data_IF_340508301041
#
_entry.id   IF_340508301041
#
_cell.length_a   1.000
_cell.length_b   1.000
_cell.length_c   1.000
_cell.angle_alpha   90.00
_cell.angle_beta   90.00
_cell.angle_gamma   90.00
#
_symmetry.space_group_name_H-M   'P 1'
#
loop_
_entity.id
_entity.type
_entity.pdbx_description
1 polymer ?
#
# COMPACT_ATOMS: atom_id res chain seq x y z
N UNK A 1 9.96 1.78 9.66
CA UNK A 1 10.11 0.46 9.22
C UNK A 1 10.21 0.50 7.95
N UNK A 2 10.73 -0.78 8.15
CA UNK A 2 11.20 -1.58 6.43
C UNK A 2 10.12 -1.98 5.98
N UNK A 3 10.39 -1.59 4.27
CA UNK A 3 9.42 -1.29 3.36
C UNK A 3 9.73 -1.72 2.04
N UNK A 4 9.01 -2.72 0.99
CA UNK A 4 9.24 -2.68 -0.11
C UNK A 4 8.00 -2.64 -0.79
N UNK A 5 8.14 -2.08 -2.35
CA UNK A 5 6.86 -2.52 -3.54
C UNK A 5 7.21 -3.42 -4.45
N UNK A 6 6.28 -4.01 -4.47
CA UNK A 6 6.52 -5.51 -5.20
C UNK A 6 5.13 -4.84 -6.62
N UNK A 7 5.69 -4.84 -7.42
CA UNK A 7 4.28 -4.68 -8.45
C UNK A 7 4.37 -6.04 -9.40
N UNK A 8 5.01 -7.20 -9.54
CA UNK A 8 5.39 -8.37 -10.59
C UNK A 8 4.43 -9.26 -9.74
N UNK A 9 3.51 -10.13 -10.23
CA UNK A 9 2.62 -10.78 -9.68
C UNK A 9 3.17 -12.15 -8.77
N UNK A 10 4.36 -12.66 -9.63
CA UNK A 10 5.05 -13.57 -9.47
C UNK A 10 6.10 -13.49 -8.10
N UNK A 11 6.75 -12.31 -8.06
CA UNK A 11 7.60 -11.91 -6.78
C UNK A 11 6.47 -11.71 -5.57
N UNK A 12 5.13 -11.12 -5.89
CA UNK A 12 4.60 -10.90 -4.61
C UNK A 12 4.12 -12.04 -4.11
N UNK A 13 3.83 -13.27 -5.09
CA UNK A 13 3.44 -14.22 -4.94
C UNK A 13 4.05 -15.39 -3.90
N UNK A 14 5.85 -14.85 -4.76
CA UNK A 14 7.05 -15.65 -3.71
C UNK A 14 7.11 -14.82 -2.28
N UNK A 15 7.28 -13.49 -2.22
CA UNK A 15 7.20 -13.07 -1.00
C UNK A 15 5.79 -12.99 0.00
N UNK A 16 4.29 -13.60 -0.61
CA UNK A 16 3.72 -13.72 0.68
C UNK A 16 4.19 -14.93 1.26
N UNK A 17 4.79 -15.69 0.63
CA UNK A 17 5.33 -17.42 1.38
C UNK A 17 6.23 -16.79 2.15
N UNK A 18 6.56 -16.02 2.83
CA UNK A 18 7.96 -15.64 3.20
C UNK A 18 7.47 -14.57 4.79
N UNK A 19 6.07 -13.92 5.04
CA UNK A 19 5.38 -13.75 5.74
C UNK A 19 5.15 -13.76 6.97
N UNK A 20 4.98 -13.55 8.29
CA UNK A 20 4.31 -13.59 9.35
C UNK A 20 3.49 -12.95 9.63
N UNK A 21 2.71 -13.36 10.82
CA UNK A 21 1.55 -12.85 11.77
C UNK A 21 2.49 -11.35 12.32
N UNK A 22 3.61 -10.78 12.66
CA UNK A 22 4.25 -9.28 12.44
C UNK A 22 4.28 -8.06 11.41
N UNK A 23 3.62 -9.28 9.77
CA UNK A 23 3.83 -8.45 8.69
C UNK A 23 2.61 -7.92 8.32
N UNK A 24 2.88 -6.55 7.86
CA UNK A 24 1.73 -5.99 7.12
C UNK A 24 1.75 -5.89 5.51
N UNK A 25 0.71 -5.98 5.07
CA UNK A 25 0.97 -6.14 2.98
C UNK A 25 -0.59 -5.11 3.29
N UNK A 26 -0.07 -3.91 2.45
CA UNK A 26 -0.57 -2.93 1.45
C UNK A 26 -1.02 -3.26 0.23
N UNK A 27 -2.37 -4.01 -0.02
CA UNK A 27 -2.33 -4.65 -1.26
C UNK A 27 -3.55 -3.04 -2.52
N UNK A 28 -3.06 -2.56 -3.16
CA UNK A 28 -3.45 -1.87 -4.08
C UNK A 28 -3.74 -2.47 -5.39
N UNK A 29 -5.08 -2.36 -5.97
CA UNK A 29 -5.52 -2.23 -7.06
C UNK A 29 -6.89 -1.86 -7.67
N UNK A 30 -6.81 -0.58 -8.68
CA UNK A 30 -7.56 0.22 -9.42
C UNK A 30 -8.83 -0.87 -9.59
N UNK A 31 -8.88 -2.07 -9.98
CA UNK A 31 -10.09 -2.93 -10.55
C UNK A 31 -10.74 -3.54 -9.02
N UNK A 32 -9.45 -3.44 -8.05
CA UNK A 32 -9.68 -5.08 -7.08
C UNK A 32 -10.35 -5.96 -7.57
N UNK A 33 -10.08 -6.61 -8.52
CA UNK A 33 -10.69 -8.19 -9.55
C UNK A 33 -9.71 -8.87 -10.16
N UNK A 34 -8.13 -8.46 -10.01
CA UNK A 34 -7.14 -8.60 -10.37
C UNK A 34 -7.16 -10.45 -9.44
N UNK A 35 -6.80 -11.46 -10.26
CA UNK A 35 -7.33 -12.61 -9.69
C UNK A 35 -5.80 -13.28 -8.95
N UNK A 36 -4.62 -12.55 -9.61
CA UNK A 36 -3.53 -12.95 -9.03
C UNK A 36 -2.98 -12.16 -7.70
N UNK A 37 -3.36 -11.37 -7.76
CA UNK A 37 -3.09 -10.20 -6.25
C UNK A 37 -4.48 -10.81 -5.10
N UNK A 38 -5.55 -11.22 -5.77
CA UNK A 38 -6.32 -11.38 -4.90
C UNK A 38 -6.33 -13.15 -4.28
N UNK A 39 -5.31 -13.56 -4.95
CA UNK A 39 -4.94 -15.06 -4.74
C UNK A 39 -3.76 -14.61 -3.32
N UNK A 40 -2.89 -13.89 -3.63
CA UNK A 40 -1.56 -13.53 -3.03
C UNK A 40 -2.13 -12.60 -1.69
N UNK A 41 -3.11 -12.26 -1.49
CA UNK A 41 -3.86 -11.83 -0.54
C UNK A 41 -4.34 -13.00 0.56
N UNK A 42 -4.74 -14.10 -0.24
CA UNK A 42 -5.82 -15.40 0.13
C UNK A 42 -4.08 -15.91 0.94
N UNK A 43 -3.00 -16.10 0.36
CA UNK A 43 -1.80 -16.63 0.47
C UNK A 43 -1.45 -15.87 2.31
N UNK A 44 -1.23 -14.53 1.86
CA UNK A 44 -0.75 -13.51 3.03
C UNK A 44 -1.56 -13.81 4.24
N UNK A 45 -2.57 -13.57 4.37
CA UNK A 45 -3.81 -14.09 5.35
C UNK A 45 -4.02 -15.60 6.18
N UNK A 46 -3.01 -16.79 5.38
CA UNK A 46 -2.97 -18.20 5.29
C UNK A 46 -1.76 -17.73 6.46
N UNK A 47 -0.86 -17.10 6.29
CA UNK A 47 0.58 -16.87 7.57
C UNK A 47 -0.05 -15.94 8.65
N UNK A 48 -1.48 -15.31 8.70
CA UNK A 48 -1.62 -14.36 9.56
C UNK A 48 -1.02 -12.91 9.66
N UNK A 49 -0.73 -12.78 8.44
CA UNK A 49 -0.19 -10.93 8.43
C UNK A 49 -1.54 -10.65 7.91
N UNK A 50 -1.30 -9.45 8.62
CA UNK A 50 -2.37 -8.37 8.40
C UNK A 50 -2.24 -7.50 6.84
N UNK A 51 -3.78 -7.76 5.88
CA UNK A 51 -3.47 -7.02 5.03
C UNK A 51 -4.75 -5.69 4.96
N UNK A 52 -3.98 -4.52 4.49
CA UNK A 52 -4.93 -3.15 4.09
C UNK A 52 -4.78 -3.06 2.89
N UNK A 53 -6.15 -3.07 2.32
CA UNK A 53 -6.34 -2.90 0.89
C UNK A 53 -6.72 -1.26 0.49
N UNK A 54 -6.54 -0.92 -0.91
CA UNK A 54 -6.91 0.13 -1.48
C UNK A 54 -7.39 -0.23 -2.65
N UNK A 55 -8.81 -0.03 -2.95
CA UNK A 55 -9.20 -0.39 -4.28
C UNK A 55 -11.35 -0.25 -4.31
N UNK A 56 -11.67 -0.48 -5.30
CA UNK A 56 -13.05 -0.19 -5.08
C UNK A 56 -13.97 -0.87 -4.04
N UNK A 57 -14.78 0.11 -3.88
CA UNK A 57 -15.95 -0.78 -3.04
C UNK A 57 -16.54 -2.14 -3.51
N UNK A 58 -17.09 -2.83 -2.67
CA UNK A 58 -17.54 -3.92 -3.01
C UNK A 58 -16.62 -5.42 -4.20
N UNK A 59 -16.07 -4.99 -3.92
CA UNK A 59 -15.03 -5.72 -4.86
C UNK A 59 -14.26 -7.40 -4.25
N UNK A 60 -14.02 -8.12 -5.47
CA UNK A 60 -13.23 -9.56 -4.65
C UNK A 60 -12.12 -9.25 -3.59
N UNK A 61 -11.28 -7.73 -3.92
CA UNK A 61 -10.62 -7.89 -3.15
C UNK A 61 -10.39 -7.42 -1.65
N UNK A 62 -11.39 -6.73 -1.54
CA UNK A 62 -11.84 -5.41 -0.37
C UNK A 62 -12.62 -7.00 0.48
N UNK A 63 -13.12 -8.08 0.08
CA UNK A 63 -13.85 -8.78 0.63
C UNK A 63 -12.71 -9.83 1.56
N UNK A 64 -11.58 -9.78 0.67
CA UNK A 64 -10.04 -10.91 1.42
C UNK A 64 -8.93 -9.82 2.44
N UNK A 65 -9.33 -8.32 2.58
CA UNK A 65 -8.86 -7.62 3.21
C UNK A 65 -9.02 -7.47 4.49
N UNK A 66 -8.21 -7.15 6.28
CA UNK A 66 -8.48 -6.95 7.47
C UNK A 66 -8.93 -5.49 7.57
N UNK A 67 -8.48 -4.96 6.41
CA UNK A 67 -8.91 -3.21 6.57
C UNK A 67 -9.17 -3.01 4.71
N UNK A 68 -10.33 -2.55 4.91
CA UNK A 68 -10.36 -1.60 2.98
C UNK A 68 -10.61 -0.67 3.17
N UNK A 69 -10.04 -0.08 2.32
CA UNK A 69 -9.79 1.63 2.59
C UNK A 69 -10.49 1.60 0.65
N UNK A 70 -11.73 2.18 0.89
CA UNK A 70 -12.33 2.41 -0.53
C UNK A 70 -12.44 3.03 -1.19
N UNK A 71 -12.24 3.13 -2.28
CA UNK A 71 -12.03 4.26 -2.95
C UNK A 71 -12.80 4.75 -4.42
N UNK A 72 -14.19 4.81 -4.24
CA UNK A 72 -14.98 5.12 -5.38
C UNK A 72 -14.94 6.06 -6.31
N UNK A 73 -13.74 6.55 -6.93
CA UNK A 73 -13.96 7.71 -7.91
C UNK A 73 -14.37 7.04 -9.64
N UNK A 74 -14.97 8.55 -10.16
CA UNK A 74 -15.45 8.57 -11.14
C UNK A 74 -14.03 8.59 -12.42
N UNK A 75 -13.22 7.71 -12.76
CA UNK A 75 -12.92 7.05 -13.63
C UNK A 75 -13.41 7.52 -14.96
N UNK A 76 -13.05 8.80 -16.14
CA UNK A 76 -13.39 8.69 -17.12
C UNK A 76 -13.50 7.40 -18.13
N UNK A 77 -14.42 6.84 -18.16
CA UNK A 77 -14.31 5.43 -19.19
C UNK A 77 -13.38 6.35 -20.90
N UNK A 78 -13.85 7.38 -20.67
CA UNK A 78 -13.15 8.50 -22.34
C UNK A 78 -11.74 8.07 -22.28
N UNK A 79 -10.81 8.22 -20.87
CA UNK A 79 -9.53 8.34 -21.25
C UNK A 79 -8.82 6.85 -20.91
N UNK A 80 -9.82 5.56 -20.64
CA UNK A 80 -9.36 4.35 -20.45
C UNK A 80 -7.51 4.73 -19.43
N UNK A 81 -7.52 5.57 -18.46
CA UNK A 81 -6.22 5.51 -17.81
C UNK A 81 -6.99 6.05 -16.26
N UNK A 82 -6.24 5.48 -15.25
CA UNK A 82 -7.07 5.51 -14.02
C UNK A 82 -6.78 6.18 -13.24
N UNK A 83 -6.62 7.69 -13.52
CA UNK A 83 -5.46 8.61 -13.19
C UNK A 83 -6.35 9.44 -11.75
N UNK A 84 -7.51 9.31 -11.76
CA UNK A 84 -8.31 9.79 -10.56
C UNK A 84 -7.91 8.89 -9.28
N UNK A 85 -8.10 7.51 -9.57
CA UNK A 85 -7.76 6.75 -8.46
C UNK A 85 -6.66 6.78 -8.33
N UNK A 86 -5.79 6.88 -9.04
CA UNK A 86 -4.10 6.79 -8.90
C UNK A 86 -3.71 8.32 -7.36
N UNK A 87 -4.36 9.19 -8.24
CA UNK A 87 -3.81 10.55 -7.45
C UNK A 87 -4.86 10.30 -5.65
N UNK A 88 -5.84 9.47 -5.65
CA UNK A 88 -6.73 9.04 -4.13
C UNK A 88 -5.88 8.43 -3.71
N UNK A 89 -5.01 6.87 -4.19
CA UNK A 89 -4.37 6.31 -3.78
C UNK A 89 -2.80 7.09 -2.94
N UNK A 90 -2.34 7.75 -4.19
CA UNK A 90 -1.35 8.74 -3.45
C UNK A 90 -1.43 9.34 -1.83
N UNK A 91 -2.87 10.57 -2.33
CA UNK A 91 -3.32 10.54 -0.63
C UNK A 91 -3.48 10.00 0.11
N UNK A 92 -3.65 8.73 -0.17
CA UNK A 92 -4.34 8.20 1.33
C UNK A 92 -3.08 7.60 1.57
N UNK A 93 -1.91 6.76 0.78
CA UNK A 93 -0.81 6.74 1.05
C UNK A 93 0.03 7.49 1.91
N UNK A 94 0.03 8.55 1.29
CA UNK A 94 0.89 10.51 2.14
C UNK A 94 0.10 9.79 3.69
N UNK A 95 -1.33 10.10 3.75
CA UNK A 95 -1.71 10.08 5.09
C UNK A 95 -1.90 9.03 6.00
N UNK A 96 -1.49 7.67 5.60
CA UNK A 96 -0.99 6.65 6.08
C UNK A 96 0.36 6.29 6.72
N UNK A 97 1.37 6.94 6.20
CA UNK A 97 2.55 7.38 5.92
C UNK A 97 2.91 8.59 7.34
N UNK A 98 2.06 9.34 6.99
CA UNK A 98 2.35 10.92 8.27
C UNK A 98 1.70 10.30 9.35
N UNK A 99 0.47 9.22 8.97
CA UNK A 99 -0.05 8.77 10.46
C UNK A 99 0.82 8.04 11.41
N UNK A 100 1.24 7.35 10.58
CA UNK A 100 2.28 6.04 11.17
C UNK A 100 2.98 6.99 11.73
N UNK A 101 4.01 8.01 11.16
CA UNK A 101 5.11 8.58 11.82
C UNK A 101 4.88 9.32 13.20
N UNK A 102 3.46 9.99 13.02
CA UNK A 102 3.15 10.76 14.03
C UNK A 102 3.05 9.40 15.46
N UNK A 103 2.34 8.60 15.32
CA UNK A 103 2.48 7.11 16.64
C UNK A 103 3.70 6.80 16.56
N UNK A 104 4.61 6.86 15.86
CA UNK A 104 6.36 6.47 15.96
C UNK A 104 7.09 7.65 16.52
N UNK A 105 7.18 8.39 17.99
CA UNK A 105 7.80 9.26 18.01
C UNK A 105 9.37 8.75 17.58
N UNK A 106 9.79 8.09 17.55
CA UNK A 106 11.58 7.53 17.33
C UNK A 106 11.16 8.06 15.51
N UNK A 107 10.64 7.32 15.08
CA UNK A 107 10.05 7.94 13.67
C UNK A 107 10.53 9.66 13.13
N UNK A 108 9.96 10.33 14.13
CA UNK A 108 10.14 11.44 13.71
C UNK A 108 11.50 12.48 14.41
N UNK A 109 12.30 11.61 15.07
CA UNK A 109 13.58 11.87 15.02
C UNK A 109 14.73 11.67 13.53
N UNK A 110 14.41 9.97 13.58
CA UNK A 110 14.72 10.01 11.90
C UNK A 110 14.48 10.37 10.92
N UNK A 111 13.28 11.37 10.72
CA UNK A 111 12.95 12.04 9.69
C UNK A 111 13.48 13.36 9.55
N UNK A 112 13.71 13.73 11.28
CA UNK A 112 14.39 15.26 10.82
C UNK A 112 16.23 14.98 10.69
N UNK A 113 16.48 13.65 11.04
CA UNK A 113 17.86 13.19 10.69
C UNK A 113 18.06 13.24 9.03
N UNK A 114 17.13 12.84 8.51
CA UNK A 114 17.22 12.78 6.98
C UNK A 114 17.16 13.62 6.45
N UNK A 115 16.34 14.64 7.14
CA UNK A 115 16.29 15.99 6.07
C UNK A 115 17.05 17.07 6.41
N UNK A 116 17.91 17.08 7.84
CA UNK A 116 19.12 17.36 8.29
C UNK A 116 20.24 17.25 7.19
N UNK A 117 20.60 15.93 6.99
CA UNK A 117 21.62 15.32 6.23
C UNK A 117 21.66 15.84 4.70
N UNK A 118 20.18 16.02 4.40
CA UNK A 118 19.92 16.04 2.61
C UNK A 118 20.10 17.35 2.56
N UNK A 119 20.18 18.45 3.29
CA UNK A 119 20.12 20.12 3.47
C UNK A 119 21.94 20.12 3.36
N UNK A 120 22.43 19.64 3.65
CA UNK A 120 23.90 19.93 3.71
C UNK A 120 24.65 18.69 2.22
N UNK A 121 23.91 18.67 1.51
CA UNK A 121 24.06 17.85 0.41
C UNK A 121 23.66 18.70 -0.48
N UNK A 122 22.85 19.74 -0.37
CA UNK A 122 22.60 20.64 -1.32
C UNK A 122 24.44 21.41 -2.05
N UNK A 123 24.32 21.35 -3.25
CA UNK A 123 25.16 21.52 -4.06
C UNK A 123 24.91 23.53 -3.99
N UNK A 124 25.44 23.85 -3.69
CA UNK A 124 25.68 25.51 -3.69
C UNK A 124 25.97 26.42 -5.26
#
# INVERSE_FOLDING_TARGET
>A
IPSSCISDPHIQFMSANSLNEDDVVVAISHSGTTSALVDTVRTVRSFNARVIGLMPSGTPLSRECDISLEVDVGDSARLNSPITSRLAYMAIIDVLAVGVAQLKPEAQDHLYNIIVSQSSLKIK
#
